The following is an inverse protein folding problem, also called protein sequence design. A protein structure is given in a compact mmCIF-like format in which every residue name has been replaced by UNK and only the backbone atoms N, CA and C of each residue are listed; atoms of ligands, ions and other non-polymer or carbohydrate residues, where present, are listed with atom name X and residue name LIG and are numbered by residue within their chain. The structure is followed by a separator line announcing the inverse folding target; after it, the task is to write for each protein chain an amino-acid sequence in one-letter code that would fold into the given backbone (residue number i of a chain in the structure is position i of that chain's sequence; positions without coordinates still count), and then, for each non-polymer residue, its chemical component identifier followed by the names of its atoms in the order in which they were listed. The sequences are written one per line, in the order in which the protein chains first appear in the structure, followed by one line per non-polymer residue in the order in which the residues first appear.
data_IF_647765481000
#
_entry.id   IF_647765481000
#
_cell.length_a   1.000
_cell.length_b   1.000
_cell.length_c   1.000
_cell.angle_alpha   90.00
_cell.angle_beta   90.00
_cell.angle_gamma   90.00
#
_symmetry.space_group_name_H-M   'P 1'
#
loop_
_entity.id
_entity.type
_entity.pdbx_description
1 polymer ?
#
# COMPACT_ATOMS: atom_id res chain seq x y z
N UNK A 1 -24.09 0.30 -4.60
CA UNK A 1 -22.42 -0.45 -5.12
C UNK A 1 -23.54 -1.04 -6.31
N UNK A 2 -24.01 0.10 -7.07
CA UNK A 2 -24.83 -0.79 -8.28
C UNK A 2 -23.64 -0.57 -9.51
N UNK A 3 -23.78 -1.28 -10.22
CA UNK A 3 -22.70 -1.37 -11.50
C UNK A 3 -21.29 -1.12 -11.05
N UNK A 4 -20.68 -1.98 -10.74
CA UNK A 4 -19.15 -1.87 -11.13
C UNK A 4 -19.10 -2.75 -12.68
N UNK A 5 -18.71 -2.09 -13.02
CA UNK A 5 -18.88 -2.02 -14.84
C UNK A 5 -17.15 -2.62 -14.89
N UNK A 6 -17.38 -3.68 -16.04
CA UNK A 6 -15.68 -4.66 -15.86
C UNK A 6 -14.57 -3.59 -16.71
N UNK A 7 -15.10 -2.41 -17.33
CA UNK A 7 -14.45 -1.46 -17.96
C UNK A 7 -14.05 -0.89 -16.72
N UNK A 8 -14.29 -0.46 -15.13
CA UNK A 8 -13.77 0.14 -14.49
C UNK A 8 -12.83 -0.62 -13.75
N UNK A 9 -13.52 -1.80 -13.94
CA UNK A 9 -12.03 -2.67 -12.79
C UNK A 9 -10.91 -2.59 -13.90
N UNK A 10 -10.84 -3.11 -15.09
CA UNK A 10 -9.60 -3.04 -15.87
C UNK A 10 -9.04 -2.19 -15.63
N UNK A 11 -9.55 -0.59 -15.87
CA UNK A 11 -8.99 0.52 -15.66
C UNK A 11 -7.91 0.65 -14.27
N UNK A 12 -8.77 0.31 -13.58
CA UNK A 12 -8.15 0.42 -12.07
C UNK A 12 -6.67 -0.70 -11.95
N UNK A 13 -7.26 -1.91 -12.28
CA UNK A 13 -5.92 -3.12 -12.17
C UNK A 13 -5.28 -2.33 -12.94
N UNK A 14 -5.24 -2.31 -14.56
CA UNK A 14 -4.13 -2.32 -15.18
C UNK A 14 -3.37 -0.72 -14.67
N UNK A 15 -4.13 0.00 -14.28
CA UNK A 15 -2.65 1.11 -13.90
C UNK A 15 -2.31 1.22 -12.73
N UNK A 16 -2.89 0.37 -11.68
CA UNK A 16 -2.30 -0.02 -10.25
C UNK A 16 -1.18 -1.23 -10.51
N UNK A 17 -1.75 -1.62 -11.61
CA UNK A 17 -0.38 -3.13 -12.34
C UNK A 17 0.53 -2.77 -12.88
N UNK A 18 0.82 -1.26 -13.67
CA UNK A 18 1.44 -1.01 -14.30
C UNK A 18 2.52 0.00 -13.64
N UNK A 19 1.79 1.04 -12.55
CA UNK A 19 2.65 1.89 -11.49
C UNK A 19 3.11 0.94 -10.72
N UNK A 20 2.96 -0.54 -10.45
CA UNK A 20 3.67 -1.24 -9.30
C UNK A 20 4.82 -2.23 -10.03
N UNK A 21 4.41 -1.91 -11.39
CA UNK A 21 5.60 -2.58 -12.56
C UNK A 21 6.88 -1.34 -12.49
N UNK A 22 6.32 -0.18 -12.39
CA UNK A 22 7.01 1.04 -13.23
C UNK A 22 8.01 1.39 -11.79
N UNK A 23 7.35 1.23 -10.76
CA UNK A 23 8.13 1.75 -9.28
C UNK A 23 9.29 0.78 -8.94
N UNK A 24 9.59 -0.88 -8.87
CA UNK A 24 10.81 -1.00 -8.69
C UNK A 24 11.77 -0.89 -9.28
N UNK A 25 11.46 -0.69 -11.03
CA UNK A 25 12.22 0.04 -11.73
C UNK A 25 12.93 1.38 -11.19
N UNK A 26 12.16 2.23 -11.08
CA UNK A 26 12.00 3.83 -10.18
C UNK A 26 13.21 3.26 -9.08
N UNK A 27 12.87 2.37 -8.65
CA UNK A 27 13.73 2.71 -7.20
C UNK A 27 15.27 1.63 -7.63
N UNK A 28 15.39 0.69 -8.67
CA UNK A 28 16.33 0.05 -8.95
C UNK A 28 17.48 1.25 -9.96
N UNK A 29 16.87 1.75 -10.75
CA UNK A 29 17.45 2.91 -11.11
C UNK A 29 18.17 4.21 -9.84
N UNK A 30 17.22 4.22 -9.15
CA UNK A 30 17.61 5.31 -8.57
C UNK A 30 18.60 4.88 -7.35
N UNK A 31 18.31 3.66 -7.06
CA UNK A 31 20.06 2.89 -6.16
C UNK A 31 21.05 2.64 -6.27
N UNK A 32 21.00 3.20 -7.96
CA UNK A 32 22.43 2.43 -8.88
C UNK A 32 22.88 4.05 -8.56
N UNK A 33 22.11 5.42 -8.11
CA UNK A 33 22.56 6.65 -7.87
C UNK A 33 22.53 7.18 -6.57
N UNK A 34 21.51 6.54 -5.95
CA UNK A 34 21.39 6.95 -4.37
C UNK A 34 21.97 5.82 -3.49
N UNK A 35 23.24 5.85 -3.30
CA UNK A 35 24.22 4.80 -2.75
C UNK A 35 23.78 4.45 -0.82
N UNK A 36 23.11 5.39 0.10
CA UNK A 36 23.18 5.22 1.68
C UNK A 36 22.55 6.11 2.25
N UNK A 37 22.25 7.50 2.38
CA UNK A 37 21.61 8.14 2.77
C UNK A 37 19.88 7.54 2.81
N UNK A 38 19.43 7.43 1.69
CA UNK A 38 17.84 7.57 1.56
C UNK A 38 17.71 6.21 2.76
N UNK A 39 18.63 5.45 2.68
CA UNK A 39 17.84 3.64 3.41
C UNK A 39 17.47 4.97 5.02
N UNK A 40 18.28 5.06 5.97
CA UNK A 40 18.21 5.64 7.01
C UNK A 40 17.08 6.05 7.03
N UNK A 41 16.42 7.65 6.31
CA UNK A 41 15.49 8.42 6.52
C UNK A 41 14.69 7.67 5.67
N UNK A 42 14.08 6.45 4.86
CA UNK A 42 12.74 6.52 4.52
C UNK A 42 11.99 5.49 5.81
N UNK A 43 12.79 4.37 6.45
CA UNK A 43 12.91 3.66 7.40
C UNK A 43 11.58 4.45 8.42
N UNK A 44 12.11 5.96 8.99
CA UNK A 44 11.44 6.97 9.98
C UNK A 44 10.03 7.05 8.83
N UNK A 45 10.80 7.49 7.94
CA UNK A 45 9.59 8.10 6.90
C UNK A 45 7.91 7.18 6.74
N UNK A 46 8.26 5.54 6.79
CA UNK A 46 7.31 4.67 6.56
C UNK A 46 6.83 4.54 7.65
N UNK A 47 7.17 4.37 8.73
CA UNK A 47 7.26 4.32 10.47
C UNK A 47 5.84 4.98 10.72
N UNK A 48 6.30 6.73 10.49
CA UNK A 48 5.22 7.82 10.36
C UNK A 48 4.40 7.54 9.94
N UNK A 49 4.25 7.52 8.29
CA UNK A 49 3.21 6.96 7.38
C UNK A 49 2.14 5.71 8.24
N UNK A 50 3.20 4.57 8.17
CA UNK A 50 1.89 3.71 8.86
C UNK A 50 1.25 3.90 10.19
N UNK A 51 2.02 4.58 10.87
CA UNK A 51 1.21 4.85 12.50
C UNK A 51 0.36 5.79 12.49
N UNK A 52 0.53 6.94 11.18
CA UNK A 52 -0.80 7.79 10.96
C UNK A 52 -2.01 7.28 10.25
N UNK A 53 -1.65 6.26 9.29
CA UNK A 53 -2.88 5.71 8.70
C UNK A 53 -3.50 4.82 9.59
N UNK A 54 -2.49 3.89 10.30
CA UNK A 54 -3.37 2.38 10.77
C UNK A 54 -3.88 3.59 12.66
N UNK A 55 -3.11 4.73 13.16
CA UNK A 55 -3.88 5.09 13.94
C UNK A 55 -5.71 6.03 13.07
N UNK A 56 -5.70 6.41 11.80
CA UNK A 56 -6.75 7.42 11.43
C UNK A 56 -7.53 5.95 11.17
N UNK A 57 -7.07 5.02 10.87
CA UNK A 57 -8.43 3.52 10.58
C UNK A 57 -8.98 3.09 12.04
N UNK A 58 -8.27 2.87 13.04
CA UNK A 58 -8.61 3.06 14.47
C UNK A 58 -9.62 3.79 14.80
N UNK A 59 -9.34 5.73 14.57
CA UNK A 59 -9.93 6.20 15.12
C UNK A 59 -11.43 6.37 14.32
N UNK A 60 -11.58 6.32 13.16
CA UNK A 60 -12.53 6.07 12.12
C UNK A 60 -13.47 4.95 12.99
N UNK A 61 -12.86 3.85 13.18
CA UNK A 61 -13.83 2.77 13.53
C UNK A 61 -14.22 3.33 15.21
N UNK A 62 -13.81 3.78 15.77
CA UNK A 62 -13.67 4.49 16.80
C UNK A 62 -15.20 5.57 17.35
N UNK A 63 -14.64 6.48 16.36
CA UNK A 63 -15.94 7.68 15.35
C UNK A 63 -17.31 7.03 15.42
N UNK A 64 -17.60 5.64 14.76
CA UNK A 64 -18.83 5.24 13.96
C UNK A 64 -20.04 4.93 15.40
N UNK A 65 -19.57 5.54 16.45
CA UNK A 65 -20.86 5.40 17.23
C UNK A 65 -21.83 6.69 16.91
N UNK A 66 -22.74 6.39 15.59
CA UNK A 66 -23.87 7.17 15.77
C UNK A 66 -23.78 7.63 14.28
N UNK A 67 -23.03 7.97 13.35
CA UNK A 67 -22.90 8.42 12.29
C UNK A 67 -23.04 7.39 11.12
N UNK A 68 -23.67 6.93 10.16
CA UNK A 68 -24.04 5.92 8.98
C UNK A 68 -22.60 6.69 8.05
N UNK A 69 -21.47 5.50 8.56
CA UNK A 69 -20.05 5.21 7.56
C UNK A 69 -20.84 5.44 6.56
N UNK A 70 -20.64 6.83 5.82
CA UNK A 70 -20.01 6.97 4.75
C UNK A 70 -18.89 6.41 4.73
N UNK A 71 -18.49 5.51 4.03
CA UNK A 71 -17.67 5.04 3.66
C UNK A 71 -17.38 5.05 1.82
N UNK A 72 -16.70 5.95 2.06
CA UNK A 72 -16.36 6.84 0.67
C UNK A 72 -14.47 6.49 0.74
N UNK A 73 -14.07 5.21 0.42
CA UNK A 73 -12.87 5.58 0.18
C UNK A 73 -12.11 6.36 -0.96
N UNK A 74 -12.82 6.95 -1.45
CA UNK A 74 -13.13 8.07 -2.04
C UNK A 74 -12.00 10.11 -1.37
N UNK A 75 -11.83 9.37 0.08
CA UNK A 75 -11.33 10.54 1.12
C UNK A 75 -9.80 10.71 0.46
N UNK A 76 -9.85 11.57 -0.17
CA UNK A 76 -8.51 11.83 -1.13
C UNK A 76 -7.20 11.22 0.21
N UNK A 77 -7.49 12.43 1.37
CA UNK A 77 -6.30 11.81 2.09
C UNK A 77 -5.58 9.81 2.54
N UNK A 78 -6.86 9.28 2.95
CA UNK A 78 -6.25 8.12 3.43
C UNK A 78 -5.58 7.29 1.71
N UNK A 79 -6.30 7.52 0.86
CA UNK A 79 -6.37 7.00 -0.23
C UNK A 79 -4.85 7.51 -0.97
N UNK A 80 -4.38 8.62 -0.85
CA UNK A 80 -2.97 8.96 -1.20
C UNK A 80 -1.85 8.62 -0.38
N UNK A 81 -2.29 8.40 1.29
CA UNK A 81 -1.18 7.68 2.39
C UNK A 81 -0.87 5.86 1.97
N UNK A 82 -2.08 5.33 1.28
CA UNK A 82 -2.25 4.01 1.38
C UNK A 82 -1.21 4.32 -0.12
N UNK A 83 -1.37 4.70 -1.15
CA UNK A 83 -0.54 4.72 -2.40
C UNK A 83 0.56 5.36 -1.97
N UNK A 84 1.30 5.79 -1.28
CA UNK A 84 2.59 6.79 -1.04
C UNK A 84 3.27 5.23 0.29
N UNK A 85 2.38 4.82 0.61
CA UNK A 85 3.26 3.63 1.66
C UNK A 85 3.25 2.52 0.74
N UNK A 86 2.42 1.78 -0.02
CA UNK A 86 2.43 1.32 -1.30
C UNK A 86 3.89 1.07 -2.44
N UNK A 87 3.86 2.64 -2.39
CA UNK A 87 4.89 3.14 -3.24
C UNK A 87 6.57 3.12 -2.37
N UNK A 88 6.42 3.29 -1.44
CA UNK A 88 7.16 3.46 -0.58
C UNK A 88 8.58 1.67 -0.81
N UNK A 89 7.47 1.12 -0.75
CA UNK A 89 7.59 -0.60 -0.60
C UNK A 89 7.92 -1.08 -1.60
N UNK A 90 7.35 -0.88 -2.70
CA UNK A 90 8.04 -1.01 -4.07
C UNK A 90 9.31 -0.54 -4.33
N UNK A 91 9.47 0.43 -4.14
CA UNK A 91 10.49 1.29 -4.02
C UNK A 91 11.91 0.67 -2.96
N UNK A 92 11.79 0.47 -1.91
CA UNK A 92 12.70 -0.34 -1.03
C UNK A 92 13.01 -1.69 -1.83
N UNK A 93 12.11 -2.35 -2.54
CA UNK A 93 12.14 -3.65 -3.27
C UNK A 93 13.08 -3.68 -4.34
N UNK A 94 12.75 -2.72 -5.08
CA UNK A 94 14.13 -2.54 -6.22
C UNK A 94 14.99 -1.66 -5.73
N UNK A 95 15.00 -1.16 -4.91
CA UNK A 95 16.76 -0.98 -4.31
C UNK A 95 17.20 -1.57 -3.95
N UNK A 96 16.58 -2.75 -3.06
CA UNK A 96 17.12 -3.75 -2.87
C UNK A 96 17.77 -4.78 -3.88
N UNK A 97 17.07 -4.92 -4.75
CA UNK A 97 17.41 -5.78 -5.83
C UNK A 97 18.58 -4.96 -6.96
N UNK A 98 18.13 -3.90 -7.04
CA UNK A 98 19.99 -2.85 -7.94
C UNK A 98 21.41 -3.59 -6.62
N UNK A 99 21.07 -3.73 -5.12
CA UNK A 99 22.40 -3.76 -4.48
C UNK A 99 22.88 -5.47 -4.82
N UNK A 100 21.79 -5.92 -4.78
CA UNK A 100 21.76 -7.55 -5.23
C UNK A 100 22.60 -8.24 -6.73
N UNK A 101 22.71 -6.90 -7.73
CA UNK A 101 23.26 -6.82 -8.91
C UNK A 101 21.60 -8.29 -9.58
N UNK A 102 20.32 -8.64 -9.05
CA UNK A 102 19.96 -9.26 -9.69
C UNK A 102 19.15 -8.59 -11.30
N UNK A 103 18.56 -9.02 -12.09
CA UNK A 103 18.10 -8.72 -13.13
C UNK A 103 16.44 -7.95 -12.63
N UNK A 104 16.41 -6.64 -12.49
CA UNK A 104 15.14 -5.87 -12.34
C UNK A 104 13.60 -6.44 -12.50
N UNK A 105 13.74 -7.25 -14.39
CA UNK A 105 12.66 -7.27 -15.57
C UNK A 105 11.95 -8.33 -14.40
N UNK A 106 12.32 -9.27 -14.18
CA UNK A 106 11.38 -10.47 -13.48
C UNK A 106 10.54 -10.39 -12.94
N UNK A 107 11.07 -9.61 -11.44
CA UNK A 107 10.99 -9.28 -10.06
C UNK A 107 9.78 -8.07 -10.40
N UNK A 108 9.93 -7.05 -11.45
CA UNK A 108 9.10 -5.66 -11.78
C UNK A 108 7.62 -6.62 -12.30
N UNK A 109 7.87 -7.41 -13.68
CA UNK A 109 6.68 -8.11 -14.03
C UNK A 109 5.90 -8.77 -13.14
N UNK A 110 6.48 -9.84 -11.96
CA UNK A 110 5.57 -10.89 -11.45
C UNK A 110 5.07 -9.63 -9.71
N UNK A 111 5.13 -8.71 -9.83
CA UNK A 111 5.00 -7.62 -8.84
C UNK A 111 3.71 -6.86 -9.17
N UNK A 112 3.55 -6.56 -10.71
CA UNK A 112 2.65 -6.09 -11.48
C UNK A 112 1.68 -6.99 -11.82
N UNK A 113 1.82 -7.88 -12.45
CA UNK A 113 1.09 -9.01 -12.39
C UNK A 113 0.20 -9.81 -11.63
N UNK A 114 0.72 -9.79 -10.18
CA UNK A 114 0.07 -10.24 -8.83
C UNK A 114 -0.33 -8.85 -8.67
N UNK A 115 -0.46 -7.46 -9.02
CA UNK A 115 -0.78 -6.13 -8.32
C UNK A 115 -2.44 -6.08 -9.07
N UNK A 116 -2.02 -6.26 -10.16
CA UNK A 116 -3.31 -6.32 -10.79
C UNK A 116 -4.14 -7.26 -10.76
N UNK A 117 -3.73 -8.38 -10.61
CA UNK A 117 -4.82 -9.88 -10.25
C UNK A 117 -5.57 -9.34 -9.09
N UNK A 118 -4.40 -8.77 -7.97
CA UNK A 118 -5.06 -8.40 -6.08
C UNK A 118 -6.33 -7.44 -6.72
N UNK A 119 -6.14 -6.38 -7.36
CA UNK A 119 -6.87 -5.24 -7.43
C UNK A 119 -8.08 -6.29 -8.29
N UNK A 120 -8.23 -6.94 -9.60
CA UNK A 120 -9.11 -7.35 -10.08
C UNK A 120 -10.36 -7.62 -9.18
N UNK A 121 -9.55 -8.82 -8.10
CA UNK A 121 -10.43 -9.30 -7.45
C UNK A 121 -10.55 -9.21 -5.76
N UNK A 122 -9.87 -7.87 -5.46
CA UNK A 122 -10.21 -6.33 -4.03
C UNK A 122 -11.46 -6.34 -4.91
N UNK A 123 -11.87 -5.38 -6.36
CA UNK A 123 -13.06 -4.57 -5.98
C UNK A 123 -13.99 -5.98 -6.63
N UNK A 124 -13.99 -6.78 -7.38
CA UNK A 124 -14.88 -7.61 -7.06
C UNK A 124 -15.65 -7.96 -5.97
N UNK A 125 -14.63 -8.48 -5.37
CA UNK A 125 -14.90 -9.06 -3.54
C UNK A 125 -15.18 -7.24 -3.16
N UNK A 126 -14.93 -6.71 -3.08
CA UNK A 126 -14.69 -4.77 -2.59
C UNK A 126 -16.39 -4.67 -1.50
N UNK A 127 -17.27 -4.71 -2.79
CA UNK A 127 -18.73 -4.70 -2.52
C UNK A 127 -19.44 -5.24 -1.25
N UNK A 128 -19.41 -6.72 -1.56
CA UNK A 128 -20.09 -7.70 -0.36
C UNK A 128 -19.10 -7.52 0.95
N UNK A 129 -17.81 -7.98 1.16
CA UNK A 129 -16.90 -7.84 2.30
C UNK A 129 -16.99 -6.47 3.02
N UNK A 130 -16.48 -5.40 2.75
CA UNK A 130 -16.78 -3.80 2.92
C UNK A 130 -18.20 -3.80 3.57
N UNK A 131 -19.46 -4.00 3.42
CA UNK A 131 -20.67 -3.88 3.97
C UNK A 131 -20.44 -4.93 5.68
N UNK A 132 -20.20 -5.73 5.33
CA UNK A 132 -20.37 -6.88 6.73
C UNK A 132 -19.39 -6.69 7.60
N UNK A 133 -18.00 -6.90 6.75
CA UNK A 133 -16.80 -6.83 7.88
C UNK A 133 -15.48 -5.41 7.26
N UNK A 134 -15.95 -4.17 7.18
CA UNK A 134 -15.28 -3.30 6.76
C UNK A 134 -14.92 -2.32 8.28
N UNK A 135 -15.49 -2.88 9.19
CA UNK A 135 -15.11 -2.39 10.57
C UNK A 135 -14.33 -3.49 11.35
N UNK A 136 -14.70 -4.45 11.24
CA UNK A 136 -13.27 -5.55 11.42
C UNK A 136 -12.03 -5.80 10.68
N UNK A 137 -12.42 -5.18 9.54
CA UNK A 137 -11.01 -4.87 8.45
C UNK A 137 -10.71 -3.52 8.46
N UNK A 138 -10.97 -2.65 9.01
CA UNK A 138 -10.52 -1.14 9.62
C UNK A 138 -9.81 -1.58 11.14
N UNK A 139 -10.32 -1.98 11.54
CA UNK A 139 -9.83 -2.54 13.22
C UNK A 139 -8.57 -3.46 13.19
N UNK A 140 -8.50 -4.71 12.01
CA UNK A 140 -7.45 -5.16 11.90
C UNK A 140 -6.15 -4.79 11.20
N UNK A 141 -7.05 -4.08 10.44
CA UNK A 141 -5.72 -3.85 9.43
C UNK A 141 -5.19 -2.26 10.36
N UNK A 142 -5.88 -1.34 11.21
CA UNK A 142 -5.31 -0.44 11.74
C UNK A 142 -4.20 -1.16 12.39
N UNK A 143 -4.73 -2.21 13.60
CA UNK A 143 -3.19 -3.04 14.44
C UNK A 143 -2.34 -3.33 13.97
N UNK A 144 -2.68 -3.90 12.43
CA UNK A 144 -1.44 -4.85 12.01
C UNK A 144 -0.65 -3.75 11.55
N UNK A 145 -0.77 -2.71 10.62
CA UNK A 145 -0.14 -1.50 10.41
C UNK A 145 0.44 -0.78 11.45
N UNK A 146 -0.03 -0.60 12.82
CA UNK A 146 0.67 -0.07 13.95
C UNK A 146 1.66 -0.70 14.45
N UNK A 147 2.03 -2.33 14.26
CA UNK A 147 2.48 -3.13 14.60
C UNK A 147 3.65 -3.47 13.61
N UNK A 148 3.15 -3.40 12.57
CA UNK A 148 4.04 -3.21 11.41
C UNK A 148 5.05 -1.80 11.98
N UNK A 149 4.42 -0.69 11.49
CA UNK A 149 5.67 0.42 11.79
C UNK A 149 6.20 0.12 12.86
N UNK A 150 5.62 -0.01 14.42
CA UNK A 150 6.62 -0.62 15.36
C UNK A 150 7.59 -1.34 15.29
N UNK A 151 7.40 -2.50 14.66
CA UNK A 151 8.46 -2.95 14.37
C UNK A 151 9.68 -2.85 13.43
N UNK A 152 9.64 -1.79 12.37
CA UNK A 152 10.24 -1.23 11.73
C UNK A 152 11.21 -0.03 12.31
N UNK A 153 10.85 0.53 13.37
CA UNK A 153 11.47 1.06 14.46
C UNK A 153 12.44 0.42 15.27
N UNK A 154 11.84 -0.78 15.72
CA UNK A 154 12.64 -1.69 16.72
C UNK A 154 13.35 -2.49 15.83
N UNK A 155 13.54 -2.98 14.62
CA UNK A 155 14.35 -3.60 13.82
C UNK A 155 15.78 -2.79 13.31
N UNK A 156 15.61 -1.44 13.72
CA UNK A 156 16.56 -0.25 13.18
C UNK A 156 17.12 0.27 14.45
N UNK A 157 16.65 -0.06 15.26
CA UNK A 157 17.26 0.91 16.67
C UNK A 157 18.51 -0.52 17.60
N UNK A 158 18.49 -1.97 16.37
CA UNK A 158 19.05 -3.05 16.87
C UNK A 158 20.43 -3.33 16.16
#
# INVERSE_FOLDING_TARGET
IDSVTPRHVFRIAFHFGLFQFMMPIIGWLAGSAISTQVITFGHWLAFALLCLIGGKMLLDTRSSTGKKVNADPSRGWLLVALSLATSIDALAVGLSMAFLQISIWLPSVVVGLVAALFSTVGITLAGRVLRRWGRVANLVGGCILILIGVRIVISHQA
#
